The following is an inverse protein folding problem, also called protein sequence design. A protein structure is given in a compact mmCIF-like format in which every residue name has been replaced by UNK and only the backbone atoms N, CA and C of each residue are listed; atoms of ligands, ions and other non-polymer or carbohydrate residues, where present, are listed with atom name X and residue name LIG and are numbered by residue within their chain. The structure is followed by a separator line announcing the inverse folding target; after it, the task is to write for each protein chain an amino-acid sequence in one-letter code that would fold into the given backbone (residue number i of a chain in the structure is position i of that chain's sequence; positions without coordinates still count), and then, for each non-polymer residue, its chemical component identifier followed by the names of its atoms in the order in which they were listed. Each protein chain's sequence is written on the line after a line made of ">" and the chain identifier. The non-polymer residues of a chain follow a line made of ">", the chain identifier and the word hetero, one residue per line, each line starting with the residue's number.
data_IF_143398825280
#
_entry.id   IF_143398825280
#
_cell.length_a   1.000
_cell.length_b   1.000
_cell.length_c   1.000
_cell.angle_alpha   90.00
_cell.angle_beta   90.00
_cell.angle_gamma   90.00
#
_symmetry.space_group_name_H-M   'P 1'
#
loop_
_entity.id
_entity.type
_entity.pdbx_description
1 polymer ?
#
# COMPACT_ATOMS: atom_id res chain seq x y z
N UNK A 1 6.00 45.00 29.52
CA UNK A 1 5.58 44.11 28.72
C UNK A 1 6.82 43.95 27.41
N UNK A 2 6.51 42.84 27.56
CA UNK A 2 7.96 41.93 26.83
C UNK A 2 7.13 40.87 25.99
N UNK A 3 7.27 41.22 24.96
CA UNK A 3 6.60 39.99 23.39
C UNK A 3 6.87 38.95 23.63
N UNK A 4 6.57 37.33 23.72
CA UNK A 4 7.34 36.03 23.57
C UNK A 4 7.51 35.96 22.07
N UNK A 5 8.64 35.87 21.68
CA UNK A 5 9.42 35.12 20.60
C UNK A 5 8.81 34.54 19.78
N UNK A 6 8.91 34.44 18.61
CA UNK A 6 8.43 33.52 17.74
C UNK A 6 9.04 33.11 17.24
N UNK A 7 10.17 31.96 17.71
CA UNK A 7 10.86 30.83 17.06
C UNK A 7 10.11 29.68 16.11
N UNK A 8 9.75 30.34 15.24
CA UNK A 8 9.05 29.03 14.18
C UNK A 8 10.58 28.72 13.31
N UNK A 9 11.10 27.86 14.19
CA UNK A 9 12.42 26.84 14.00
C UNK A 9 12.13 26.09 12.26
N UNK A 10 12.87 26.91 11.28
CA UNK A 10 12.63 26.87 10.03
C UNK A 10 13.37 25.21 9.80
N UNK A 11 12.44 24.15 9.45
CA UNK A 11 12.57 22.45 8.98
C UNK A 11 13.17 22.84 7.87
N UNK A 12 14.37 22.98 7.64
CA UNK A 12 15.47 23.06 6.10
C UNK A 12 15.37 21.26 6.32
N UNK A 13 14.36 21.43 5.13
CA UNK A 13 13.96 19.77 4.35
C UNK A 13 15.65 19.06 3.75
N UNK A 14 15.82 18.16 4.47
CA UNK A 14 16.64 17.24 4.33
C UNK A 14 16.96 16.87 3.05
N UNK A 15 18.01 17.09 2.35
CA UNK A 15 18.09 16.81 1.02
C UNK A 15 18.07 15.37 0.87
N UNK A 16 17.19 15.19 -0.04
CA UNK A 16 16.87 13.48 -0.49
C UNK A 16 18.41 12.98 -0.85
N UNK A 17 18.17 11.66 -0.34
CA UNK A 17 19.93 11.16 -1.03
C UNK A 17 19.63 10.75 -1.64
N UNK A 18 20.40 10.92 -3.27
CA UNK A 18 20.36 10.61 -4.42
C UNK A 18 20.26 9.28 -4.50
N UNK A 19 19.65 8.44 -5.52
CA UNK A 19 20.37 6.82 -5.62
C UNK A 19 21.75 6.85 -6.54
N UNK A 20 22.15 5.67 -5.97
CA UNK A 20 23.82 5.56 -5.89
C UNK A 20 23.72 5.57 -7.48
N UNK A 21 25.04 6.02 -8.06
CA UNK A 21 25.57 5.43 -9.49
C UNK A 21 25.27 3.76 -9.89
N UNK A 22 24.58 3.81 -11.05
CA UNK A 22 24.18 2.33 -11.09
C UNK A 22 23.27 1.45 -10.51
N UNK A 23 22.61 2.25 -9.96
CA UNK A 23 21.62 1.11 -9.02
C UNK A 23 20.30 0.46 -10.21
N UNK A 24 20.18 -0.56 -9.90
CA UNK A 24 19.26 -0.97 -10.71
C UNK A 24 17.98 -2.01 -9.73
N UNK A 25 17.00 -1.85 -10.80
CA UNK A 25 15.97 -2.95 -10.07
C UNK A 25 16.33 -4.23 -9.85
N UNK A 26 16.44 -4.97 -8.81
CA UNK A 26 16.41 -6.57 -8.73
C UNK A 26 14.87 -7.15 -9.49
N UNK A 27 15.53 -8.21 -9.79
CA UNK A 27 14.57 -8.69 -10.84
C UNK A 27 13.44 -9.45 -9.95
N UNK A 28 14.00 -9.88 -8.55
CA UNK A 28 13.00 -10.17 -7.57
C UNK A 28 12.99 -9.97 -6.65
N UNK A 29 11.81 -10.34 -5.59
CA UNK A 29 11.95 -9.43 -4.30
C UNK A 29 13.10 -9.48 -3.81
N UNK A 30 13.39 -8.47 -2.86
CA UNK A 30 14.21 -8.66 -1.91
C UNK A 30 14.06 -7.59 -0.51
N UNK A 31 14.25 -8.06 0.49
CA UNK A 31 14.20 -8.10 1.65
C UNK A 31 15.74 -7.26 2.64
N UNK A 32 15.48 -6.38 2.89
CA UNK A 32 17.09 -5.59 3.52
C UNK A 32 16.49 -5.06 4.93
N UNK A 33 17.23 -4.98 5.67
CA UNK A 33 17.24 -4.20 7.20
C UNK A 33 17.58 -2.50 6.65
N UNK A 34 16.78 -1.92 7.08
CA UNK A 34 16.92 -0.29 7.13
C UNK A 34 17.04 0.78 7.76
N UNK A 35 17.82 1.64 7.58
CA UNK A 35 17.43 2.81 8.36
C UNK A 35 16.03 2.94 8.78
N UNK A 36 15.39 3.43 10.05
CA UNK A 36 13.99 3.53 10.55
C UNK A 36 13.40 4.43 9.53
N UNK A 37 12.39 3.86 8.84
CA UNK A 37 11.55 4.61 7.91
C UNK A 37 10.74 5.48 8.42
N UNK A 38 10.47 5.89 9.97
CA UNK A 38 9.66 6.73 10.77
C UNK A 38 10.70 7.37 11.24
N UNK A 39 11.53 8.51 11.43
CA UNK A 39 12.08 9.60 11.55
C UNK A 39 11.66 10.14 12.50
N UNK A 40 10.23 10.37 13.04
CA UNK A 40 10.06 11.57 14.10
C UNK A 40 10.43 11.19 15.61
N UNK A 41 11.15 11.83 16.81
CA UNK A 41 11.57 11.63 17.42
C UNK A 41 10.11 11.02 18.90
N UNK A 42 8.92 11.04 18.71
CA UNK A 42 8.04 10.71 18.95
C UNK A 42 7.61 9.05 18.82
N UNK A 43 6.59 8.23 19.12
CA UNK A 43 6.32 7.02 18.41
C UNK A 43 4.97 7.49 17.21
N UNK A 44 5.23 6.62 16.66
CA UNK A 44 4.14 7.18 15.03
C UNK A 44 2.84 6.79 15.98
N UNK A 45 2.14 6.18 16.75
CA UNK A 45 1.14 5.92 16.93
C UNK A 45 0.19 7.01 18.04
N UNK A 46 1.22 7.73 18.70
CA UNK A 46 1.14 8.91 19.46
C UNK A 46 1.39 10.37 18.72
N UNK A 47 1.77 10.46 17.62
CA UNK A 47 1.89 11.09 16.53
C UNK A 47 0.50 11.35 15.47
N UNK A 48 0.01 10.42 14.62
CA UNK A 48 -1.19 9.62 14.78
C UNK A 48 -2.13 10.46 15.54
N UNK A 49 -2.57 10.20 16.71
CA UNK A 49 -3.60 10.45 17.52
C UNK A 49 -3.50 11.71 17.92
N UNK A 50 -2.02 12.44 18.30
CA UNK A 50 -2.33 13.64 18.50
C UNK A 50 -3.03 14.77 17.20
N UNK A 51 -2.15 14.42 16.32
CA UNK A 51 -2.01 15.22 14.14
C UNK A 51 -3.50 14.75 13.75
N UNK A 52 -4.13 13.46 14.00
CA UNK A 52 -5.37 13.03 13.13
C UNK A 52 -6.29 12.28 14.16
N UNK A 53 -6.44 12.01 15.31
CA UNK A 53 -7.16 11.62 16.42
C UNK A 53 -8.83 11.48 15.61
N UNK A 54 -9.04 12.87 15.36
CA UNK A 54 -10.90 13.12 14.75
C UNK A 54 -10.70 12.91 13.53
N UNK A 55 -9.44 12.81 13.02
CA UNK A 55 -10.04 11.70 11.58
C UNK A 55 -11.00 10.83 11.15
N UNK A 56 -11.76 11.48 10.52
CA UNK A 56 -13.41 10.58 10.23
C UNK A 56 -13.34 9.04 9.24
N UNK A 57 -13.40 7.63 9.82
CA UNK A 57 -12.81 6.84 9.44
C UNK A 57 -13.59 6.62 7.91
N UNK A 58 -14.99 6.87 7.59
CA UNK A 58 -15.58 7.13 6.68
C UNK A 58 -15.49 7.93 5.42
N UNK A 59 -14.32 9.33 5.78
CA UNK A 59 -14.37 10.05 4.87
C UNK A 59 -12.29 9.83 4.64
N UNK A 60 -11.79 8.18 4.64
CA UNK A 60 -10.80 8.10 4.36
C UNK A 60 -10.62 7.69 3.24
N UNK A 61 -10.17 8.53 2.25
CA UNK A 61 -10.41 8.23 0.43
C UNK A 61 -8.86 8.20 0.15
N UNK A 62 -8.99 6.72 -0.64
CA UNK A 62 -8.07 6.80 -1.90
C UNK A 62 -8.87 5.94 -3.07
N UNK A 63 -8.14 5.87 -3.88
CA UNK A 63 -8.50 5.78 -5.61
C UNK A 63 -9.42 4.41 -5.20
N UNK A 64 -9.01 3.20 -4.24
CA UNK A 64 -9.49 1.83 -4.13
C UNK A 64 -10.19 1.91 -2.95
N UNK A 65 -10.96 2.78 -1.86
CA UNK A 65 -11.15 3.35 -0.74
C UNK A 65 -12.47 2.84 -1.06
N UNK A 66 -13.56 2.62 -1.51
CA UNK A 66 -14.87 2.11 -2.16
C UNK A 66 -15.14 0.92 -1.70
N UNK A 67 -14.91 -0.13 -2.29
CA UNK A 67 -14.99 -1.64 -1.25
C UNK A 67 -14.64 -1.93 -0.38
N UNK A 68 -13.37 -1.49 0.12
CA UNK A 68 -12.82 -1.62 1.39
C UNK A 68 -13.68 -0.91 2.94
N UNK A 69 -14.46 0.41 2.20
CA UNK A 69 -15.32 1.14 3.24
C UNK A 69 -16.43 0.32 3.67
N UNK A 70 -17.36 0.05 2.60
CA UNK A 70 -18.26 -0.64 2.44
C UNK A 70 -18.45 -1.89 3.19
N UNK A 71 -17.28 -3.14 2.98
CA UNK A 71 -16.78 -3.73 3.60
C UNK A 71 -16.70 -4.09 5.34
N UNK A 72 -15.86 -2.86 5.81
CA UNK A 72 -15.88 -2.22 6.76
C UNK A 72 -16.60 -1.55 7.56
N UNK A 73 -17.49 -0.43 6.99
CA UNK A 73 -18.37 0.21 7.61
C UNK A 73 -19.33 -0.30 8.58
N UNK A 74 -19.60 -1.57 8.36
CA UNK A 74 -21.26 -2.40 9.19
C UNK A 74 -20.05 -2.80 10.67
N UNK A 75 -18.54 -2.78 10.43
CA UNK A 75 -17.98 -3.11 11.61
C UNK A 75 -17.75 -2.15 12.51
N UNK A 76 -17.36 -1.05 12.15
CA UNK A 76 -16.83 0.39 12.89
C UNK A 76 -17.82 0.54 13.26
N UNK A 77 -18.87 0.34 12.63
CA UNK A 77 -20.28 0.64 13.79
C UNK A 77 -20.80 -0.12 14.98
N UNK A 78 -20.88 -1.20 14.32
CA UNK A 78 -20.46 -2.16 15.51
C UNK A 78 -19.48 -2.28 16.48
N UNK A 79 -18.81 -1.71 16.95
CA UNK A 79 -17.83 -1.38 17.47
C UNK A 79 -17.70 0.53 17.87
N UNK A 80 -18.26 1.10 17.66
CA UNK A 80 -18.70 2.66 17.79
C UNK A 80 -17.88 3.28 17.61
N UNK A 81 -16.72 2.66 16.37
CA UNK A 81 -15.88 3.40 16.18
C UNK A 81 -15.93 4.27 14.47
N UNK A 82 -15.57 5.83 15.35
CA UNK A 82 -15.96 6.51 13.94
C UNK A 82 -14.59 7.25 13.69
N UNK A 83 -13.54 7.33 14.39
CA UNK A 83 -12.41 8.05 14.08
C UNK A 83 -11.34 7.60 14.18
N UNK A 84 -10.29 8.02 13.64
CA UNK A 84 -9.00 7.22 13.74
C UNK A 84 -8.19 7.20 15.32
N UNK A 85 -8.92 8.21 16.02
CA UNK A 85 -8.28 8.38 17.42
C UNK A 85 -8.78 7.13 18.28
N UNK A 86 -10.48 6.74 18.11
CA UNK A 86 -11.15 5.22 18.63
C UNK A 86 -10.21 4.37 18.29
N UNK A 87 -9.91 4.32 16.69
CA UNK A 87 -9.28 2.66 16.49
C UNK A 87 -8.20 2.55 16.99
N UNK A 88 -7.29 3.64 16.59
CA UNK A 88 -6.00 3.44 17.56
C UNK A 88 -5.74 3.28 18.79
N UNK A 89 -7.13 3.76 19.75
CA UNK A 89 -6.95 3.47 20.95
C UNK A 89 -7.36 1.63 21.49
N UNK A 90 -8.54 1.52 20.60
CA UNK A 90 -9.05 0.25 20.18
C UNK A 90 -7.95 -0.69 20.11
N UNK A 91 -7.05 -0.72 19.02
CA UNK A 91 -5.65 -0.95 18.57
C UNK A 91 -4.72 -1.55 19.61
N UNK A 92 -4.72 -0.74 20.31
CA UNK A 92 -3.37 -0.54 21.45
C UNK A 92 -4.02 -1.22 22.80
N UNK A 93 -5.50 -1.40 22.85
CA UNK A 93 -6.19 -1.84 23.97
C UNK A 93 -6.66 -3.19 23.81
N UNK A 94 -5.66 -3.91 22.48
CA UNK A 94 -6.01 -5.33 21.94
C UNK A 94 -7.54 -5.40 22.02
N UNK A 95 -8.08 -4.68 21.02
CA UNK A 95 -9.71 -5.08 20.94
C UNK A 95 -9.52 -5.69 19.97
N UNK A 96 -9.71 -6.98 19.54
CA UNK A 96 -10.18 -7.83 18.87
C UNK A 96 -10.76 -7.70 17.53
N UNK A 97 -10.81 -8.03 16.21
CA UNK A 97 -11.76 -7.99 15.33
C UNK A 97 -12.33 -6.73 14.68
N UNK A 98 -10.76 -5.58 15.11
CA UNK A 98 -11.05 -4.62 14.32
C UNK A 98 -10.83 -4.82 12.98
N UNK A 99 -11.69 -4.25 11.94
CA UNK A 99 -11.25 -3.90 10.57
C UNK A 99 -9.77 -3.20 10.09
N UNK A 100 -9.09 -4.44 9.34
CA UNK A 100 -7.84 -3.76 8.53
C UNK A 100 -8.17 -2.41 7.25
N UNK A 101 -7.53 -1.55 8.55
CA UNK A 101 -7.59 -0.16 7.98
C UNK A 101 -6.01 -0.02 6.47
N UNK A 102 -7.02 0.20 5.56
CA UNK A 102 -5.86 -0.24 4.41
C UNK A 102 -5.94 1.48 3.90
N UNK A 103 -5.07 1.60 2.80
CA UNK A 103 -4.56 2.95 2.42
C UNK A 103 -4.95 4.20 2.63
N UNK A 104 -4.30 3.90 3.84
CA UNK A 104 -4.54 5.33 4.34
C UNK A 104 -3.72 6.51 4.02
N UNK A 105 -4.05 7.34 2.99
CA UNK A 105 -2.80 8.11 2.12
C UNK A 105 -2.21 9.20 2.97
N UNK A 106 -0.97 8.92 2.88
CA UNK A 106 -0.04 10.35 3.75
C UNK A 106 -0.11 11.83 2.77
N UNK A 107 -0.52 11.45 1.32
CA UNK A 107 -0.79 12.65 0.95
C UNK A 107 -2.07 13.27 1.21
N UNK A 108 -2.91 12.87 1.52
CA UNK A 108 -4.54 13.26 1.74
C UNK A 108 -5.39 13.30 2.99
N UNK A 109 -4.28 12.05 3.20
CA UNK A 109 -5.13 12.12 4.58
C UNK A 109 -4.27 12.13 6.18
N UNK A 110 -2.92 12.05 6.00
CA UNK A 110 -2.17 12.65 6.91
C UNK A 110 -0.68 13.18 6.37
N UNK A 111 -0.60 14.33 5.42
CA UNK A 111 -0.06 14.98 5.09
C UNK A 111 1.36 15.24 6.14
N UNK A 112 1.03 15.88 7.11
CA UNK A 112 2.00 16.36 7.98
C UNK A 112 3.24 15.27 8.22
N UNK A 113 2.57 13.85 8.01
CA UNK A 113 3.70 12.69 8.38
C UNK A 113 4.84 12.82 7.03
N UNK A 114 4.63 13.09 6.39
CA UNK A 114 5.38 12.99 5.10
C UNK A 114 6.82 13.13 5.26
N UNK A 115 7.46 14.79 5.95
CA UNK A 115 8.64 14.25 5.96
C UNK A 115 9.43 13.82 6.99
N UNK A 116 8.65 12.81 7.86
CA UNK A 116 8.84 11.94 8.67
C UNK A 116 8.90 10.70 8.45
N UNK A 117 8.22 10.12 7.23
CA UNK A 117 8.26 8.94 6.44
C UNK A 117 9.60 8.81 5.14
N UNK A 118 10.43 7.97 5.72
CA UNK A 118 11.76 8.40 4.81
C UNK A 118 11.82 7.11 3.84
N UNK A 119 11.83 7.01 2.87
CA UNK A 119 12.14 6.27 1.63
C UNK A 119 13.35 5.19 1.79
N UNK A 120 13.74 3.93 1.89
CA UNK A 120 15.08 3.39 2.25
C UNK A 120 16.22 3.96 0.48
N UNK A 121 17.17 4.38 0.96
CA UNK A 121 17.90 5.03 -0.43
C UNK A 121 18.00 3.58 -1.68
N UNK A 122 17.75 1.99 -1.38
CA UNK A 122 17.91 1.40 -1.30
C UNK A 122 16.68 0.91 -2.44
N UNK A 123 15.73 1.80 -2.10
CA UNK A 123 14.31 1.38 -3.06
C UNK A 123 14.55 2.51 -4.62
N UNK A 124 15.58 3.12 -4.31
CA UNK A 124 16.37 3.69 -5.79
C UNK A 124 15.27 5.23 -6.18
N UNK A 125 15.53 5.46 -7.40
CA UNK A 125 14.93 6.50 -7.85
C UNK A 125 13.54 6.21 -8.00
N UNK A 126 12.48 7.33 -7.46
CA UNK A 126 11.35 7.52 -7.67
C UNK A 126 10.81 8.63 -8.13
N UNK A 127 10.44 8.53 -9.59
CA UNK A 127 9.91 9.99 -10.28
C UNK A 127 8.80 10.42 -9.60
N UNK A 128 7.46 9.64 -9.17
CA UNK A 128 6.67 9.51 -8.75
C UNK A 128 6.23 9.53 -7.08
N UNK A 129 7.38 10.09 -6.49
CA UNK A 129 6.94 10.35 -5.34
C UNK A 129 6.61 12.27 -4.91
N UNK A 130 5.92 12.21 -5.66
CA UNK A 130 5.67 13.89 -5.77
C UNK A 130 4.09 13.86 -5.38
N UNK A 131 3.35 14.74 -4.51
CA UNK A 131 1.96 14.72 -4.73
C UNK A 131 1.25 14.65 -5.84
N UNK A 132 1.93 15.38 -6.74
CA UNK A 132 1.02 15.48 -8.22
C UNK A 132 1.20 14.33 -8.66
N UNK A 133 1.72 12.64 -8.61
CA UNK A 133 1.55 11.69 -8.73
C UNK A 133 0.37 11.08 -8.10
N UNK A 134 -0.14 11.16 -7.00
CA UNK A 134 -0.77 10.80 -6.32
C UNK A 134 -1.97 9.79 -6.76
N UNK A 135 -2.99 10.32 -7.79
CA UNK A 135 -3.15 9.51 -8.60
C UNK A 135 -2.68 8.32 -9.38
N UNK A 136 -1.76 8.20 -8.84
CA UNK A 136 -0.98 6.59 -9.79
C UNK A 136 -0.44 6.44 -8.03
N UNK A 137 -1.30 6.52 -7.01
CA UNK A 137 -1.01 5.80 -5.47
C UNK A 137 0.06 6.35 -5.10
N UNK A 138 0.17 7.20 -4.02
CA UNK A 138 0.96 7.95 -3.22
C UNK A 138 1.78 6.81 -1.98
N UNK A 139 2.24 7.11 -1.19
CA UNK A 139 2.80 6.51 -0.01
C UNK A 139 1.53 6.52 0.85
N UNK A 140 0.98 5.17 1.54
CA UNK A 140 0.08 4.32 2.33
C UNK A 140 0.59 4.01 3.64
N UNK A 141 -0.38 4.14 4.88
CA UNK A 141 -0.11 3.24 5.73
C UNK A 141 -1.28 1.98 5.88
N UNK A 142 -0.94 1.15 6.29
CA UNK A 142 -1.82 -0.19 6.24
C UNK A 142 -1.51 -0.58 7.80
N UNK A 143 -2.74 -0.41 8.55
CA UNK A 143 -3.02 -0.45 10.29
C UNK A 143 -3.83 -2.16 10.21
N UNK A 144 -3.22 -2.82 10.80
CA UNK A 144 -3.77 -4.42 11.00
C UNK A 144 -3.15 -4.80 11.92
N UNK A 145 -4.69 -5.88 12.30
CA UNK A 145 -4.29 -6.69 13.65
C UNK A 145 -3.45 -8.10 13.47
N UNK A 146 -3.11 -9.14 14.25
CA UNK A 146 -3.02 -10.42 14.15
C UNK A 146 -4.30 -11.11 13.43
N UNK A 147 -3.85 -11.99 11.88
CA UNK A 147 -4.82 -12.82 10.98
C UNK A 147 -5.29 -11.66 10.22
N UNK A 148 -5.24 -10.15 10.22
CA UNK A 148 -6.05 -9.59 9.19
C UNK A 148 -5.14 -9.63 8.03
N UNK A 149 -5.97 -9.81 6.46
CA UNK A 149 -5.38 -10.73 5.34
C UNK A 149 -6.06 -9.54 4.54
N UNK A 150 -4.64 -8.97 3.63
CA UNK A 150 -5.11 -8.23 1.66
C UNK A 150 -5.83 -9.52 1.20
N UNK A 151 -7.32 -8.99 0.58
CA UNK A 151 -7.71 -9.90 0.38
C UNK A 151 -8.04 -11.08 -1.09
N UNK A 152 -6.43 -10.88 -1.26
CA UNK A 152 -6.97 -12.01 -2.45
C UNK A 152 -5.37 -11.37 -3.46
N UNK A 153 -4.77 -12.70 -3.92
CA UNK A 153 -3.76 -12.61 -4.72
C UNK A 153 -3.93 -11.79 -6.05
N UNK A 154 -2.26 -10.41 -5.53
CA UNK A 154 -2.67 -9.70 -6.88
C UNK A 154 -2.08 -9.12 -7.11
N UNK A 155 -1.42 -8.13 -8.60
CA UNK A 155 -0.20 -7.15 -8.66
C UNK A 155 -0.91 -5.77 -8.37
N UNK A 156 0.18 -4.90 -8.14
CA UNK A 156 -0.29 -3.68 -8.13
C UNK A 156 -0.65 -2.84 -9.80
N UNK A 157 -1.60 -2.25 -9.53
CA UNK A 157 -1.92 -1.65 -11.07
C UNK A 157 -1.10 -0.26 -11.26
N UNK A 158 -0.65 0.14 -12.35
CA UNK A 158 -0.34 0.90 -13.40
C UNK A 158 1.72 0.25 -13.66
N UNK A 159 1.47 -0.84 -13.49
CA UNK A 159 2.87 -1.27 -13.55
C UNK A 159 3.92 -0.91 -12.78
N UNK A 160 3.89 -0.39 -11.85
CA UNK A 160 4.67 0.02 -10.70
C UNK A 160 5.32 -0.77 -9.76
N UNK A 161 6.62 -1.16 -9.43
CA UNK A 161 7.33 -1.23 -8.17
C UNK A 161 6.96 -0.95 -6.91
N UNK A 162 6.77 -1.49 -5.61
CA UNK A 162 6.67 -1.07 -4.69
C UNK A 162 7.34 -1.32 -3.40
N UNK A 163 7.19 -0.60 -2.83
CA UNK A 163 8.61 -0.62 -1.36
C UNK A 163 7.80 -0.55 -0.10
N UNK A 164 7.76 -1.31 0.40
CA UNK A 164 6.87 -1.53 1.72
C UNK A 164 8.18 -1.54 3.02
N UNK A 165 8.24 -1.18 3.91
CA UNK A 165 8.66 -1.14 5.31
C UNK A 165 7.75 -1.31 6.24
N UNK A 166 8.23 -2.27 7.23
CA UNK A 166 7.67 -2.39 8.48
C UNK A 166 7.78 -1.86 9.49
N UNK A 167 7.04 -0.79 9.64
CA UNK A 167 7.14 0.02 10.27
C UNK A 167 6.99 -0.65 12.53
N UNK A 168 5.92 -1.39 12.36
CA UNK A 168 5.69 -2.43 13.62
C UNK A 168 4.68 -3.63 13.83
N UNK A 169 5.43 -4.50 14.09
CA UNK A 169 5.43 -6.05 14.00
C UNK A 169 5.91 -6.85 12.84
N UNK A 170 5.11 -7.84 12.54
CA UNK A 170 5.27 -8.78 11.63
C UNK A 170 4.33 -8.72 10.47
N UNK A 171 4.66 -8.80 9.22
CA UNK A 171 3.67 -9.09 8.30
C UNK A 171 4.47 -10.22 7.51
N UNK A 172 3.35 -10.94 6.93
CA UNK A 172 4.00 -12.50 5.83
C UNK A 172 3.29 -11.87 4.31
N UNK A 173 4.27 -11.55 3.41
CA UNK A 173 3.75 -11.61 1.86
C UNK A 173 4.09 -13.01 1.27
N UNK A 174 2.99 -13.34 0.44
CA UNK A 174 3.17 -14.35 -0.17
C UNK A 174 3.45 -14.06 -1.35
N UNK A 175 4.45 -14.27 -2.31
CA UNK A 175 4.46 -13.95 -3.31
C UNK A 175 5.04 -14.60 -4.61
N UNK A 176 4.87 -14.41 -5.57
CA UNK A 176 4.28 -15.06 -7.24
C UNK A 176 5.13 -14.52 -8.03
N UNK A 177 5.59 -15.25 -8.88
CA UNK A 177 6.49 -14.57 -10.16
C UNK A 177 6.01 -14.34 -11.14
N UNK A 178 5.52 -13.30 -12.49
CA UNK A 178 4.79 -12.98 -13.34
C UNK A 178 4.33 -14.00 -13.93
N UNK A 179 5.44 -14.93 -14.38
CA UNK A 179 5.10 -16.15 -15.57
C UNK A 179 4.04 -16.92 -14.53
N UNK A 180 4.01 -16.73 -13.14
CA UNK A 180 2.78 -17.84 -12.66
C UNK A 180 1.34 -17.20 -12.62
N UNK A 181 1.36 -15.77 -13.37
CA UNK A 181 0.17 -15.32 -13.88
C UNK A 181 -0.76 -16.40 -14.36
N UNK A 182 -0.44 -17.48 -15.17
CA UNK A 182 -1.21 -18.30 -15.67
C UNK A 182 -1.62 -19.47 -15.35
N UNK A 183 -1.22 -19.10 -13.67
CA UNK A 183 -1.63 -20.67 -12.78
C UNK A 183 -2.95 -19.97 -11.94
N UNK A 184 -2.62 -18.60 -11.37
CA UNK A 184 -2.92 -17.30 -9.97
C UNK A 184 -4.66 -17.18 -10.73
N UNK A 185 -5.71 -17.96 -11.52
CA UNK A 185 -7.00 -17.89 -11.66
C UNK A 185 -7.23 -16.47 -12.17
N UNK A 186 -6.82 -15.68 -12.95
CA UNK A 186 -6.50 -14.38 -13.56
C UNK A 186 -8.34 -14.17 -13.59
N UNK A 187 -8.78 -13.14 -13.40
CA UNK A 187 -10.17 -12.65 -13.45
C UNK A 187 -10.37 -12.35 -15.39
N UNK A 188 -11.20 -13.02 -15.81
CA UNK A 188 -11.48 -13.16 -17.16
C UNK A 188 -12.63 -12.14 -17.55
N UNK A 189 -13.30 -11.66 -16.78
CA UNK A 189 -14.59 -10.64 -17.29
C UNK A 189 -14.57 -9.12 -16.17
N UNK A 190 -15.37 -7.95 -16.77
CA UNK A 190 -15.55 -7.31 -15.71
C UNK A 190 -14.39 -5.72 -16.26
N UNK A 191 -14.70 -4.67 -15.59
CA UNK A 191 -14.10 -3.68 -15.60
C UNK A 191 -12.35 -3.81 -16.26
N UNK A 192 -12.05 -3.49 -17.36
CA UNK A 192 -10.76 -3.43 -17.45
C UNK A 192 -9.89 -2.04 -16.86
N UNK A 193 -8.56 -1.96 -16.37
CA UNK A 193 -8.07 -2.79 -16.17
C UNK A 193 -8.01 -4.00 -15.24
N UNK A 194 -8.67 -3.22 -13.84
CA UNK A 194 -8.74 -3.63 -12.77
C UNK A 194 -8.56 -5.19 -12.27
N UNK A 195 -9.29 -5.93 -13.32
CA UNK A 195 -9.74 -7.37 -13.17
C UNK A 195 -8.39 -8.16 -13.35
N UNK A 196 -7.88 -8.01 -14.69
CA UNK A 196 -6.47 -8.56 -14.70
C UNK A 196 -5.21 -9.18 -14.33
N UNK A 197 -5.60 -8.14 -13.30
CA UNK A 197 -4.28 -8.16 -12.27
C UNK A 197 -4.86 -8.68 -10.60
N UNK A 198 -5.98 -8.98 -10.89
CA UNK A 198 -6.38 -10.10 -9.34
C UNK A 198 -6.66 -11.12 -9.81
N UNK A 199 -6.55 -12.20 -8.65
CA UNK A 199 -6.90 -13.42 -8.98
C UNK A 199 -7.98 -13.85 -7.87
N UNK A 200 -8.46 -14.74 -8.81
CA UNK A 200 -9.89 -15.32 -7.69
C UNK A 200 -8.96 -16.29 -6.79
N UNK A 201 -8.47 -16.46 -6.65
CA UNK A 201 -7.47 -17.33 -5.59
C UNK A 201 -7.50 -16.28 -4.02
N UNK A 202 -8.04 -17.18 -3.35
CA UNK A 202 -7.88 -16.81 -1.84
C UNK A 202 -7.02 -18.20 -1.27
N UNK A 203 -5.70 -17.39 -1.27
CA UNK A 203 -4.53 -17.96 -1.05
C UNK A 203 -4.76 -18.45 0.62
N UNK A 204 -5.06 -18.07 1.68
CA UNK A 204 -4.96 -18.30 3.00
C UNK A 204 -6.29 -19.38 3.04
N UNK A 205 -7.47 -19.80 2.34
CA UNK A 205 -7.88 -20.90 2.42
C UNK A 205 -7.68 -21.69 2.92
N UNK A 206 -8.28 -22.78 3.76
CA UNK A 206 -7.45 -24.09 3.90
C UNK A 206 -7.77 -24.87 2.34
N UNK A 207 -8.49 -25.07 2.01
CA UNK A 207 -8.73 -25.57 0.68
C UNK A 207 -8.64 -24.62 -0.71
N UNK A 208 -7.66 -23.82 -0.66
CA UNK A 208 -7.27 -23.56 -1.66
C UNK A 208 -6.46 -24.12 -3.04
N UNK A 209 -5.79 -25.50 -2.51
CA UNK A 209 -5.76 -26.25 -3.67
C UNK A 209 -6.50 -27.02 -4.13
N UNK A 210 -7.58 -27.69 -3.31
CA UNK A 210 -8.60 -28.13 -4.02
C UNK A 210 -9.37 -26.93 -4.61
N UNK A 211 -9.96 -26.38 -4.25
CA UNK A 211 -10.91 -25.46 -5.57
C UNK A 211 -9.92 -24.59 -6.86
N UNK A 212 -8.67 -24.38 -6.64
CA UNK A 212 -7.80 -23.97 -7.45
C UNK A 212 -6.57 -24.98 -7.87
N UNK A 213 -6.55 -26.21 -8.43
CA UNK A 213 -5.99 -26.98 -8.70
C UNK A 213 -4.31 -26.61 -9.69
N UNK A 214 -4.85 -25.54 -10.40
CA UNK A 214 -3.61 -25.26 -10.92
C UNK A 214 -2.38 -24.41 -10.17
N UNK A 215 -3.04 -24.06 -9.22
CA UNK A 215 -1.72 -23.20 -8.20
C UNK A 215 -1.19 -24.47 -7.84
N UNK A 216 -0.92 -25.28 -7.95
CA UNK A 216 0.19 -26.58 -7.89
C UNK A 216 1.44 -26.48 -8.91
N UNK A 217 0.85 -25.74 -9.76
CA UNK A 217 2.12 -25.61 -11.27
C UNK A 217 2.92 -23.86 -10.42
N UNK A 218 2.31 -23.20 -9.80
CA UNK A 218 2.84 -21.84 -9.21
C UNK A 218 4.24 -22.64 -8.32
N UNK A 219 4.47 -20.72 -7.98
CA UNK A 219 6.01 -21.38 -7.25
C UNK A 219 5.65 -20.01 -6.23
N UNK A 220 5.26 -20.34 -5.09
CA UNK A 220 5.17 -19.30 -4.14
C UNK A 220 6.16 -19.17 -3.31
N UNK A 221 6.86 -18.35 -2.66
CA UNK A 221 7.38 -17.97 -1.90
C UNK A 221 7.32 -16.96 -1.09
N UNK A 222 7.74 -17.63 0.70
CA UNK A 222 6.76 -16.93 2.00
C UNK A 222 7.90 -15.77 2.00
N UNK A 223 7.59 -14.91 3.06
CA UNK A 223 8.53 -13.79 2.94
C UNK A 223 7.58 -12.93 4.10
N UNK A 224 8.10 -13.23 5.62
CA UNK A 224 8.47 -12.48 6.80
C UNK A 224 9.05 -11.13 6.59
N UNK A 225 8.32 -10.35 7.13
CA UNK A 225 8.98 -8.80 6.70
C UNK A 225 8.80 -8.14 8.62
N UNK A 226 9.51 -7.86 9.11
CA UNK A 226 9.85 -7.71 10.62
C UNK A 226 10.11 -5.77 10.55
N UNK A 227 9.72 -5.64 11.67
CA UNK A 227 9.85 -4.02 12.31
C UNK A 227 11.47 -3.80 11.68
N UNK A 228 11.78 -2.52 10.98
CA UNK A 228 12.94 -2.21 10.79
C UNK A 228 13.60 -2.94 9.73
N UNK A 229 12.55 -3.63 8.91
CA UNK A 229 12.90 -4.43 7.18
C UNK A 229 11.66 -3.72 6.24
N UNK A 230 12.76 -3.80 5.55
CA UNK A 230 12.35 -3.27 4.02
C UNK A 230 12.00 -4.63 2.79
N UNK A 231 10.85 -4.67 2.10
CA UNK A 231 10.83 -5.43 0.67
C UNK A 231 10.66 -4.22 -0.54
N UNK A 232 11.67 -4.63 -1.49
CA UNK A 232 11.63 -4.09 -2.51
C UNK A 232 10.81 -5.43 -3.79
N UNK A 233 9.68 -5.00 -3.81
CA UNK A 233 8.86 -5.53 -4.96
C UNK A 233 8.69 -5.42 -6.40
N UNK A 234 9.15 -5.66 -7.40
CA UNK A 234 9.38 -5.47 -9.30
C UNK A 234 8.11 -5.13 -9.22
N UNK A 235 8.00 -4.43 -9.95
CA UNK A 235 6.86 -4.39 -11.19
C UNK A 235 6.13 -6.02 -11.83
N UNK A 236 4.76 -6.05 -11.60
CA UNK A 236 4.21 -7.09 -12.14
C UNK A 236 4.19 -8.56 -11.20
N UNK A 237 4.83 -8.37 -10.09
CA UNK A 237 4.98 -9.42 -8.99
C UNK A 237 3.77 -9.42 -8.59
N UNK A 238 3.07 -11.17 -8.24
CA UNK A 238 1.98 -11.42 -7.44
C UNK A 238 1.92 -11.35 -6.09
N UNK A 239 1.16 -10.75 -5.40
CA UNK A 239 1.46 -10.97 -3.96
C UNK A 239 0.17 -11.01 -3.20
N UNK A 240 0.16 -11.89 -1.98
CA UNK A 240 -0.86 -11.85 -0.83
C UNK A 240 -0.19 -11.34 0.39
N UNK A 241 -0.97 -10.68 1.39
CA UNK A 241 -0.46 -9.93 2.76
C UNK A 241 -1.53 -11.40 4.09
N UNK A 242 -0.68 -11.47 4.74
CA UNK A 242 -0.98 -11.09 6.29
C UNK A 242 -0.33 -10.89 7.49
N UNK A 243 -1.13 -10.30 7.78
CA UNK A 243 -0.37 -9.69 9.58
C UNK A 243 -0.20 -10.74 10.55
N UNK A 244 0.97 -11.36 10.58
CA UNK A 244 1.13 -12.02 11.89
C UNK A 244 1.39 -11.76 13.61
N UNK A 245 1.29 -10.53 13.52
CA UNK A 245 1.26 -9.66 14.71
C UNK A 245 0.07 -8.71 14.46
N UNK A 246 -0.03 -7.97 15.18
CA UNK A 246 -0.33 -6.46 15.59
C UNK A 246 0.70 -5.28 14.97
N UNK A 247 0.10 -4.57 13.67
CA UNK A 247 1.66 -3.99 13.27
C UNK A 247 1.18 -3.03 11.97
N UNK A 248 2.20 -1.79 11.68
CA UNK A 248 1.96 -0.96 11.03
C UNK A 248 2.89 -1.45 9.76
N UNK A 249 2.74 -1.28 8.43
CA UNK A 249 3.06 -1.25 7.09
C UNK A 249 3.01 0.07 6.46
N UNK A 250 3.87 0.71 6.52
CA UNK A 250 4.27 1.77 5.33
C UNK A 250 4.42 1.34 3.92
N UNK A 251 3.72 1.64 3.16
CA UNK A 251 4.27 1.61 1.32
C UNK A 251 4.24 2.94 0.77
N UNK A 252 4.79 2.28 -0.61
CA UNK A 252 5.18 3.86 -1.60
C UNK A 252 5.13 3.07 -2.78
N UNK A 253 4.39 3.33 -4.12
CA UNK A 253 4.49 3.11 -5.55
C UNK A 253 6.16 3.79 -5.84
N UNK A 254 6.50 3.00 -7.19
CA UNK A 254 8.21 3.67 -8.11
C UNK A 254 7.72 3.52 -9.14
N UNK A 255 8.15 3.99 -9.63
CA UNK A 255 8.49 4.59 -10.91
C UNK A 255 9.87 5.33 -11.51
N UNK A 256 10.42 5.14 -12.08
CA UNK A 256 11.83 5.08 -12.99
C UNK A 256 12.29 4.33 -14.60
N UNK A 257 12.98 4.53 -14.72
CA UNK A 257 13.41 3.74 -16.17
C UNK A 257 13.45 2.63 -15.95
N UNK A 258 13.90 2.07 -15.19
CA UNK A 258 12.87 0.28 -15.30
C UNK A 258 11.76 -0.06 -15.91
N UNK A 259 10.66 0.73 -14.81
CA UNK A 259 9.34 0.01 -15.31
C UNK A 259 8.40 1.51 -15.92
N UNK A 260 8.96 2.45 -16.67
CA UNK A 260 8.45 3.71 -16.66
C UNK A 260 7.52 3.60 -18.39
N UNK A 261 8.36 2.56 -19.44
CA UNK A 261 7.23 2.63 -20.61
C UNK A 261 6.28 1.44 -20.17
N UNK A 262 6.60 0.39 -19.36
CA UNK A 262 5.38 -0.52 -19.04
C UNK A 262 4.61 0.27 -18.32
N UNK A 263 4.85 1.11 -17.52
CA UNK A 263 3.75 2.02 -16.76
C UNK A 263 2.81 3.00 -17.63
N UNK A 264 3.56 3.65 -18.30
CA UNK A 264 3.21 4.59 -19.37
C UNK A 264 1.76 3.93 -20.12
N UNK A 265 2.34 2.51 -21.13
CA UNK A 265 1.48 2.11 -21.78
C UNK A 265 0.27 1.19 -20.42
N UNK A 266 0.41 1.03 -19.87
CA UNK A 266 -0.49 0.62 -18.90
C UNK A 266 -1.75 1.95 -18.43
N UNK A 267 -1.18 2.92 -18.47
CA UNK A 267 -2.22 4.01 -17.84
C UNK A 267 -2.88 4.52 -19.47
N UNK A 268 -2.43 4.41 -20.63
CA UNK A 268 -2.09 4.67 -21.61
C UNK A 268 -3.49 3.35 -22.17
N UNK A 269 -3.44 2.11 -22.30
CA UNK A 269 -4.07 1.05 -22.28
C UNK A 269 -5.61 0.92 -20.98
N UNK A 270 -5.36 1.34 -20.64
CA UNK A 270 -6.17 1.93 -18.94
C UNK A 270 -7.09 2.83 -19.34
N UNK A 271 -6.89 3.97 -19.80
CA UNK A 271 -7.53 4.89 -20.42
C UNK A 271 -9.13 4.45 -20.72
N UNK A 272 -10.09 4.83 -20.32
CA UNK A 272 -11.55 4.15 -20.27
C UNK A 272 -11.86 3.54 -21.62
N UNK A 273 -12.49 2.82 -21.76
CA UNK A 273 -13.01 2.29 -22.97
C UNK A 273 -14.81 3.09 -22.73
N UNK A 274 -14.34 4.07 -22.14
CA UNK A 274 -15.29 4.93 -21.56
C UNK A 274 -15.62 6.30 -23.27
N UNK A 275 -14.07 6.58 -23.38
CA UNK A 275 -13.77 7.35 -24.61
C UNK A 275 -14.53 6.71 -25.87
N UNK A 276 -14.20 5.82 -25.84
CA UNK A 276 -14.69 4.73 -26.89
C UNK A 276 -16.38 4.63 -27.41
N UNK A 277 -17.21 4.44 -26.02
CA UNK A 277 -18.31 4.94 -25.78
C UNK A 277 -18.99 5.91 -26.18
N UNK A 278 -18.00 7.12 -25.78
CA UNK A 278 -18.37 8.60 -25.89
C UNK A 278 -18.60 8.34 -27.70
N UNK A 279 -17.75 8.41 -28.09
CA UNK A 279 -17.73 8.51 -29.79
C UNK A 279 -18.66 7.48 -30.03
N UNK A 280 -18.90 6.59 -29.85
CA UNK A 280 -19.97 5.53 -30.52
C UNK A 280 -21.75 6.29 -30.63
N UNK A 281 -21.77 6.67 -29.07
CA UNK A 281 -23.30 7.31 -28.78
C UNK A 281 -23.44 8.44 -29.37
N UNK A 282 -22.11 9.51 -30.16
CA UNK A 282 -22.48 10.54 -30.83
C UNK A 282 -23.25 10.02 -32.45
N UNK A 283 -23.38 8.67 -32.92
CA UNK A 283 -23.27 8.09 -34.37
C UNK A 283 -24.36 7.67 -34.44
N UNK A 284 -25.33 7.81 -33.54
CA UNK A 284 -27.03 7.77 -33.78
C UNK A 284 -27.62 8.77 -33.52
#
# INVERSE_FOLDING_TARGET
>A
MSSPDSTTGELAGRPRRAASPGWRMPAAPVVFHCEPAWQHPAPLLEVLRAQYGGLQLDTLGGSYGWVVREQNRRRFEELGIETLGQYLDAFEHGIRGLPYLTHLSIHHNIPALKPWLVAPSRFGPNWVASPRWDRLGGPELFIGQRGTRFAGIHQDHGGVHVGFCQLIGEKRFIVFPPSDGRWLYRYRGGEFPYQLRNSQVRWFAPDAYERWPLLRHASPRSIVLRAGEALLLPANWWHATESLTDGITWSTRIINHSNALGSALEHLLGLPRGLARLVTAHGR
#
